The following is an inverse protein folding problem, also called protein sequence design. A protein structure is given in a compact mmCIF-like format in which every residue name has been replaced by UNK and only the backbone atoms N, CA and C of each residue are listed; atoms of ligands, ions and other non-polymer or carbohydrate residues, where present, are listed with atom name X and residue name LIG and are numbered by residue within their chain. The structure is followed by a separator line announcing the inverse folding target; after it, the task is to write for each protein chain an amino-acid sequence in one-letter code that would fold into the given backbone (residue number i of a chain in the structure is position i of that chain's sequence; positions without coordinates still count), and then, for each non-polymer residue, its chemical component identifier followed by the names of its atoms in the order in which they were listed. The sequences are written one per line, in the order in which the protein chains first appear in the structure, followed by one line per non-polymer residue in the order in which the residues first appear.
data_IF_683346631173
#
_entry.id   IF_683346631173
#
_cell.length_a   1.000
_cell.length_b   1.000
_cell.length_c   1.000
_cell.angle_alpha   90.00
_cell.angle_beta   90.00
_cell.angle_gamma   90.00
#
_symmetry.space_group_name_H-M   'P 1'
#
loop_
_entity.id
_entity.type
_entity.pdbx_description
1 polymer ?
#
# COMPACT_ATOMS: atom_id res chain seq x y z
N UNK A 1 1.92 -35.85 -7.26
CA UNK A 1 1.26 -35.45 -6.80
C UNK A 1 2.46 -34.52 -5.32
N UNK A 2 2.56 -33.52 -5.89
CA UNK A 2 3.37 -31.99 -4.77
C UNK A 2 2.53 -30.96 -4.55
N UNK A 3 1.88 -31.26 -3.12
CA UNK A 3 1.09 -30.57 -2.77
C UNK A 3 2.13 -29.47 -2.09
N UNK A 4 2.42 -28.42 -2.95
CA UNK A 4 3.56 -27.15 -1.96
C UNK A 4 2.85 -26.30 -0.95
N UNK A 5 2.99 -27.22 0.22
CA UNK A 5 2.56 -26.50 1.56
C UNK A 5 3.12 -25.10 1.82
N UNK A 6 1.96 -24.07 1.09
CA UNK A 6 2.46 -22.19 1.40
C UNK A 6 1.66 -22.08 2.71
N UNK A 7 2.58 -22.36 3.53
CA UNK A 7 2.65 -21.88 5.00
C UNK A 7 2.05 -20.15 4.83
N UNK A 8 0.79 -19.68 5.34
CA UNK A 8 0.34 -18.41 4.79
C UNK A 8 1.10 -17.67 5.47
N UNK A 9 1.77 -16.50 4.89
CA UNK A 9 2.65 -15.54 5.16
C UNK A 9 1.84 -14.64 6.21
N UNK A 10 2.36 -15.27 7.37
CA UNK A 10 1.65 -14.46 9.00
C UNK A 10 2.00 -12.91 9.23
N UNK A 11 2.78 -12.03 8.23
CA UNK A 11 3.15 -11.03 8.40
C UNK A 11 1.94 -10.16 7.61
N UNK A 12 1.58 -10.64 6.60
CA UNK A 12 0.48 -10.46 5.58
C UNK A 12 -0.76 -10.55 6.73
N UNK A 13 -1.24 -11.62 7.13
CA UNK A 13 -2.43 -11.65 8.00
C UNK A 13 -2.47 -10.64 8.90
N UNK A 14 -1.31 -10.68 10.05
CA UNK A 14 -0.85 -9.25 10.90
C UNK A 14 -1.10 -7.46 10.48
N UNK A 15 -0.87 -7.49 9.20
CA UNK A 15 -1.53 -6.28 8.54
C UNK A 15 -2.43 -5.82 8.57
N UNK A 16 -3.25 -7.14 7.70
CA UNK A 16 -4.53 -7.23 7.54
C UNK A 16 -5.53 -7.03 8.77
N UNK A 17 -5.11 -7.33 9.74
CA UNK A 17 -5.55 -7.03 11.15
C UNK A 17 -5.70 -5.65 11.58
N UNK A 18 -4.25 -5.31 11.70
CA UNK A 18 -4.02 -4.06 12.04
C UNK A 18 -5.04 -3.07 11.12
N UNK A 19 -4.92 -3.07 9.70
CA UNK A 19 -5.64 -2.19 8.94
C UNK A 19 -7.23 -2.35 9.05
N UNK A 20 -7.79 -3.54 9.61
CA UNK A 20 -8.95 -3.22 10.18
C UNK A 20 -9.65 -2.87 11.15
N UNK A 21 -8.45 -2.70 12.45
CA UNK A 21 -8.90 -1.90 13.27
C UNK A 21 -8.07 -1.04 13.80
N UNK A 22 -7.50 0.11 12.57
CA UNK A 22 -7.02 1.32 12.33
C UNK A 22 -8.20 2.03 12.48
N UNK A 23 -7.73 3.24 13.46
CA UNK A 23 -8.59 4.50 13.58
C UNK A 23 -8.16 5.68 12.54
N UNK A 24 -7.13 5.54 12.48
CA UNK A 24 -6.64 6.40 11.14
C UNK A 24 -7.49 6.07 9.32
N UNK A 25 -7.62 7.24 9.01
CA UNK A 25 -8.60 7.90 8.00
C UNK A 25 -7.35 7.94 6.42
N UNK A 26 -6.33 7.82 6.76
CA UNK A 26 -4.90 7.78 5.68
C UNK A 26 -3.96 6.85 6.29
N UNK A 27 -4.29 5.84 5.14
CA UNK A 27 -3.06 5.17 4.97
C UNK A 27 -2.17 5.49 4.30
N UNK A 28 -0.77 5.43 5.00
CA UNK A 28 0.24 5.98 3.48
C UNK A 28 1.09 4.94 3.69
N UNK A 29 1.21 4.10 2.23
CA UNK A 29 2.02 3.06 1.83
C UNK A 29 3.17 3.80 0.66
N UNK A 30 4.39 3.42 1.65
CA UNK A 30 5.35 4.51 1.21
C UNK A 30 6.84 3.64 1.16
N UNK A 31 8.04 3.84 0.60
CA UNK A 31 9.04 3.49 0.99
C UNK A 31 9.90 3.24 1.65
N UNK A 32 11.07 3.19 2.16
CA UNK A 32 11.50 3.00 3.89
C UNK A 32 12.97 3.60 3.62
N UNK A 33 13.20 4.44 2.92
CA UNK A 33 14.72 5.32 2.87
C UNK A 33 14.13 6.94 3.64
N UNK A 34 14.70 7.40 3.39
CA UNK A 34 14.37 9.43 3.37
C UNK A 34 13.79 9.83 2.95
N UNK A 35 13.67 9.75 2.08
CA UNK A 35 12.66 10.34 1.24
C UNK A 35 11.18 9.97 1.38
N UNK A 36 11.13 8.90 1.83
CA UNK A 36 9.91 8.51 2.34
C UNK A 36 9.42 8.86 3.62
N UNK A 37 10.69 8.92 4.70
CA UNK A 37 10.48 9.85 5.57
C UNK A 37 10.16 11.28 5.64
N UNK A 38 10.56 11.97 4.49
CA UNK A 38 9.85 13.52 4.09
C UNK A 38 8.51 13.11 4.27
N UNK A 39 8.53 12.21 3.45
CA UNK A 39 6.88 12.31 3.06
C UNK A 39 6.24 12.01 3.53
N UNK A 40 6.24 11.28 4.44
CA UNK A 40 5.48 10.98 5.72
C UNK A 40 5.51 11.62 6.83
N UNK A 41 6.22 12.78 7.01
CA UNK A 41 6.50 13.93 7.79
C UNK A 41 5.32 14.50 7.73
N UNK A 42 5.42 14.92 6.18
CA UNK A 42 4.71 15.87 5.46
C UNK A 42 3.35 15.08 5.23
N UNK A 43 3.02 13.96 5.23
CA UNK A 43 1.59 13.50 5.41
C UNK A 43 0.80 13.50 6.74
N UNK A 44 1.56 13.53 7.96
CA UNK A 44 1.18 13.78 8.92
C UNK A 44 1.09 14.91 9.36
N UNK A 45 1.65 16.31 8.93
CA UNK A 45 1.21 17.46 9.22
C UNK A 45 0.23 17.85 8.55
N UNK A 46 -0.72 17.21 7.20
CA UNK A 46 -1.31 17.49 6.77
C UNK A 46 -2.57 17.16 6.91
N UNK A 47 -2.51 15.77 7.55
CA UNK A 47 -3.94 15.09 7.35
C UNK A 47 -3.87 14.35 9.24
N UNK A 48 -2.77 15.04 9.80
CA UNK A 48 -2.67 14.48 11.59
C UNK A 48 -2.28 12.54 11.54
N UNK A 49 -3.23 12.02 11.83
CA UNK A 49 -3.63 10.81 12.78
C UNK A 49 -3.17 10.05 11.10
N UNK A 50 -1.89 9.54 10.92
CA UNK A 50 -1.32 8.54 9.55
C UNK A 50 -0.80 7.29 10.15
N UNK A 51 -1.61 5.98 9.27
CA UNK A 51 -1.07 4.55 9.03
C UNK A 51 -0.05 4.58 8.62
N UNK A 52 0.78 4.45 8.89
CA UNK A 52 2.70 4.60 7.97
C UNK A 52 2.29 2.60 7.53
N UNK A 53 2.58 2.33 6.46
CA UNK A 53 3.25 0.95 6.10
C UNK A 53 4.50 1.17 5.42
N UNK A 54 5.90 1.37 6.25
CA UNK A 54 6.95 1.35 5.48
C UNK A 54 7.64 -0.05 4.96
N UNK A 55 7.85 -0.19 3.86
CA UNK A 55 7.74 -1.00 2.57
C UNK A 55 9.19 -0.72 1.94
N UNK A 56 9.98 -1.78 1.33
CA UNK A 56 10.79 -2.00 0.85
C UNK A 56 10.44 -2.21 -0.75
N UNK A 57 10.89 -2.01 -1.57
CA UNK A 57 10.32 -2.30 -3.25
C UNK A 57 9.70 -3.59 -2.96
N UNK A 58 10.61 -4.79 -2.80
CA UNK A 58 10.70 -5.84 -3.21
C UNK A 58 9.09 -6.87 -2.08
N UNK A 59 8.78 -5.87 -1.51
CA UNK A 59 7.80 -6.22 -0.91
C UNK A 59 6.05 -5.81 -1.25
N UNK A 60 6.16 -4.25 -2.07
CA UNK A 60 5.18 -3.42 -2.23
C UNK A 60 4.05 -4.16 -2.66
N UNK A 61 4.07 -4.87 -3.33
CA UNK A 61 2.59 -6.35 -3.86
C UNK A 61 2.08 -6.81 -3.08
N UNK A 62 2.90 -7.32 -2.23
CA UNK A 62 2.37 -8.05 -0.80
C UNK A 62 1.64 -7.30 0.03
N UNK A 63 2.32 -6.06 0.62
CA UNK A 63 1.09 -5.12 1.15
C UNK A 63 0.18 -4.59 1.14
N UNK A 64 0.54 -4.02 -0.64
CA UNK A 64 -0.67 -4.00 -0.99
C UNK A 64 -1.27 -4.25 -1.42
N UNK A 65 -1.45 -5.67 -1.34
CA UNK A 65 -2.75 -6.83 -0.95
C UNK A 65 -3.31 -6.96 -0.11
N UNK A 66 -2.45 -7.12 1.13
CA UNK A 66 -3.07 -6.76 2.63
C UNK A 66 -3.93 -5.51 2.64
N UNK A 67 -3.58 -4.41 2.09
CA UNK A 67 -4.17 -2.73 2.03
C UNK A 67 -5.83 -3.44 1.27
N UNK A 68 -5.34 -3.80 -0.18
CA UNK A 68 -6.40 -3.51 -1.24
C UNK A 68 -7.70 -5.05 -0.68
N UNK A 69 -6.92 -5.91 0.11
CA UNK A 69 -8.11 -6.84 0.89
C UNK A 69 -8.49 -6.40 1.97
N UNK A 70 -8.25 -5.03 2.83
CA UNK A 70 -8.77 -4.43 3.84
C UNK A 70 -9.85 -4.07 3.59
N UNK A 71 -10.59 -3.08 4.60
CA UNK A 71 -12.17 -2.80 4.45
C UNK A 71 -11.46 -1.00 4.41
N UNK A 72 -11.49 -0.37 3.33
CA UNK A 72 -11.38 1.01 2.57
C UNK A 72 -11.99 2.01 3.44
N UNK A 73 -13.55 2.16 3.32
CA UNK A 73 -14.43 3.00 4.81
C UNK A 73 -14.58 4.42 4.11
N UNK A 74 -14.33 4.53 2.52
CA UNK A 74 -14.20 6.07 2.15
C UNK A 74 -13.02 6.45 2.34
N UNK A 75 -12.01 5.74 3.54
CA UNK A 75 -10.46 6.45 3.46
C UNK A 75 -9.18 6.52 2.37
N UNK A 76 -8.54 7.59 2.74
CA UNK A 76 -7.48 7.59 2.07
C UNK A 76 -6.21 6.43 2.21
N UNK A 77 -5.89 5.57 0.94
CA UNK A 77 -4.73 5.19 0.64
C UNK A 77 -3.83 6.22 -0.18
N UNK A 78 -3.25 6.86 0.59
CA UNK A 78 -1.79 7.41 -0.15
C UNK A 78 -0.53 6.42 -0.42
N UNK A 79 -0.11 6.15 -1.66
CA UNK A 79 0.90 5.47 -2.37
C UNK A 79 1.81 6.39 -2.85
N UNK A 80 3.26 6.42 -1.71
CA UNK A 80 4.44 7.16 -2.39
C UNK A 80 5.58 6.34 -2.52
N UNK A 81 6.92 6.97 -3.55
CA UNK A 81 8.05 7.12 -3.85
C UNK A 81 7.95 5.61 -3.66
N UNK A 82 6.94 4.95 -4.46
CA UNK A 82 7.07 3.63 -4.89
C UNK A 82 6.68 3.70 -6.42
N UNK A 83 7.57 3.31 -7.33
CA UNK A 83 7.68 2.95 -8.50
C UNK A 83 6.66 2.01 -9.32
N UNK A 84 5.83 1.83 -10.32
CA UNK A 84 4.89 0.88 -10.77
C UNK A 84 5.32 -0.76 -10.91
N UNK A 85 4.75 -1.21 -10.04
CA UNK A 85 4.91 -2.83 -10.53
C UNK A 85 4.08 -3.54 -11.45
N UNK A 86 4.22 -4.49 -12.09
CA UNK A 86 3.58 -5.42 -13.00
C UNK A 86 2.86 -5.87 -12.19
N UNK A 87 1.08 -5.78 -12.30
CA UNK A 87 -0.07 -6.72 -10.84
C UNK A 87 -0.38 -5.46 -10.09
N UNK A 88 0.12 -4.30 -10.48
CA UNK A 88 -0.84 -3.22 -9.45
C UNK A 88 -2.10 -2.82 -9.69
N UNK A 89 -2.37 -3.27 -10.62
CA UNK A 89 -3.67 -2.77 -11.81
C UNK A 89 -4.73 -3.71 -10.66
N UNK A 90 -4.26 -5.03 -10.55
CA UNK A 90 -5.87 -6.00 -9.92
C UNK A 90 -5.71 -5.20 -8.27
N UNK A 91 -4.77 -4.92 -7.83
CA UNK A 91 -4.44 -4.27 -6.64
C UNK A 91 -5.24 -3.36 -6.63
N UNK A 92 -5.22 -2.49 -7.53
CA UNK A 92 -5.96 -0.57 -7.45
C UNK A 92 -7.23 -1.31 -7.62
N UNK A 93 -7.59 -2.35 -8.49
CA UNK A 93 -9.25 -2.50 -8.74
C UNK A 93 -9.71 -3.29 -7.16
N UNK A 94 -9.11 -4.59 -7.01
CA UNK A 94 -9.26 -4.46 -5.63
C UNK A 94 -9.80 -3.55 -4.08
N UNK A 95 -8.85 -2.58 -4.03
CA UNK A 95 -8.92 -1.39 -3.48
C UNK A 95 -9.96 -0.49 -3.72
N UNK A 96 -10.22 -0.01 -4.75
CA UNK A 96 -11.22 0.34 -5.27
C UNK A 96 -12.64 0.00 -4.81
N UNK A 97 -12.75 -1.47 -5.50
CA UNK A 97 -14.02 -2.02 -4.73
C UNK A 97 -13.85 -2.71 -3.35
N UNK A 98 -12.83 -2.44 -2.28
CA UNK A 98 -13.38 -1.83 -0.88
C UNK A 98 -13.32 -0.87 -0.34
N UNK A 99 -13.73 0.43 -1.26
CA UNK A 99 -13.64 1.54 -1.07
C UNK A 99 -12.93 2.43 -0.44
N UNK A 100 -11.42 1.92 -1.23
CA UNK A 100 -10.24 3.12 -1.03
C UNK A 100 -10.41 4.19 -1.98
N UNK A 101 -9.98 5.40 -1.38
CA UNK A 101 -9.88 6.35 -2.20
C UNK A 101 -8.38 6.72 -2.30
N UNK A 102 -7.94 6.17 -3.59
CA UNK A 102 -6.23 6.19 -4.35
C UNK A 102 -6.14 7.33 -4.45
N UNK A 103 -4.24 7.16 -3.93
CA UNK A 103 -3.62 8.48 -4.74
C UNK A 103 -2.47 8.07 -4.71
N UNK A 104 -1.69 8.04 -5.48
CA UNK A 104 -0.46 7.90 -6.16
C UNK A 104 0.64 8.92 -6.55
N UNK A 105 1.54 9.53 -5.65
CA UNK A 105 2.60 10.29 -5.81
C UNK A 105 3.76 9.72 -6.18
N UNK A 106 4.58 10.17 -7.54
CA UNK A 106 5.97 8.99 -7.55
C UNK A 106 6.72 9.78 -7.90
N UNK A 107 7.91 9.60 -8.20
CA UNK A 107 8.92 10.61 -8.92
C UNK A 107 10.37 9.39 -9.50
N UNK A 108 9.28 7.86 -9.32
CA UNK A 108 9.86 6.92 -10.33
C UNK A 108 9.91 7.31 -11.57
N UNK A 109 10.73 7.17 -12.56
CA UNK A 109 10.43 6.97 -13.65
C UNK A 109 9.96 5.44 -14.08
N UNK A 110 8.50 6.04 -14.40
CA UNK A 110 8.32 5.14 -15.48
C UNK A 110 8.48 4.91 -16.79
N UNK A 111 8.55 3.15 -17.75
CA UNK A 111 8.64 3.28 -18.23
C UNK A 111 7.59 3.41 -19.70
N UNK A 112 7.80 3.47 -20.66
CA UNK A 112 6.05 3.86 -21.74
C UNK A 112 4.93 2.64 -21.80
N UNK A 113 5.94 1.31 -21.59
CA UNK A 113 4.85 0.10 -21.46
C UNK A 113 3.83 0.17 -20.06
N UNK A 114 4.32 0.97 -19.20
CA UNK A 114 4.10 1.21 -17.52
C UNK A 114 2.95 2.30 -17.72
N UNK A 115 2.54 2.52 -18.51
CA UNK A 115 2.05 4.19 -18.34
C UNK A 115 1.14 3.94 -19.50
N UNK A 116 -0.35 2.61 -19.84
CA UNK A 116 -1.12 2.74 -20.50
C UNK A 116 -2.24 2.41 -20.36
#
# INVERSE_FOLDING_TARGET
MGRSDHKPDTRSTNLMQALSGRTATVVHLTHNDLDAVGGDAIHRRKYGDVFTIWCSVGRFLANFDAVAGSPGRGDLLSISDIGYQRGVEQRLAKARSNGWQIEWRDHHRWKDDEIR
#
